data_IF_528762537422
#
_entry.id   IF_528762537422
#
_cell.length_a   1.000
_cell.length_b   1.000
_cell.length_c   1.000
_cell.angle_alpha   90.00
_cell.angle_beta   90.00
_cell.angle_gamma   90.00
#
_symmetry.space_group_name_H-M   'P 1'
#
loop_
_entity.id
_entity.type
_entity.pdbx_description
1 polymer ?
#
# COMPACT_ATOMS: atom_id res chain seq x y z
N UNK A 1 -21.35 -8.84 22.71
CA UNK A 1 -20.93 -7.66 22.05
C UNK A 1 -19.75 -8.04 21.75
N UNK A 2 -19.11 -8.55 20.52
CA UNK A 2 -18.25 -8.94 20.02
C UNK A 2 -17.71 -7.78 19.14
N UNK A 3 -16.32 -7.50 20.46
CA UNK A 3 -15.21 -6.68 20.29
C UNK A 3 -13.88 -7.53 19.13
N UNK A 4 -14.29 -7.26 17.90
CA UNK A 4 -13.37 -7.59 17.34
C UNK A 4 -12.41 -6.59 16.94
N UNK A 5 -11.33 -6.42 18.14
CA UNK A 5 -10.23 -5.67 17.49
C UNK A 5 -9.30 -6.54 16.84
N UNK A 6 -9.79 -6.33 15.39
CA UNK A 6 -9.03 -6.17 14.43
C UNK A 6 -7.90 -4.94 14.47
N UNK A 7 -6.73 -4.94 15.09
CA UNK A 7 -5.70 -4.40 15.22
C UNK A 7 -4.78 -4.39 14.02
N UNK A 8 -5.56 -3.60 12.80
CA UNK A 8 -4.54 -3.23 12.04
C UNK A 8 -3.55 -2.70 12.73
N UNK A 9 -2.13 -2.88 12.28
CA UNK A 9 -0.79 -2.37 13.04
C UNK A 9 -0.69 -0.99 12.83
N UNK A 10 -1.48 0.07 13.62
CA UNK A 10 -1.09 1.22 13.65
C UNK A 10 0.71 1.40 13.53
N UNK A 11 1.09 0.27 13.86
CA UNK A 11 2.84 0.58 14.21
C UNK A 11 3.61 0.22 12.21
N UNK A 12 2.58 0.44 11.28
CA UNK A 12 3.53 1.64 10.25
C UNK A 12 3.96 2.79 10.57
N UNK A 13 3.92 3.08 11.59
CA UNK A 13 5.07 4.25 12.04
C UNK A 13 6.56 4.05 12.03
N UNK A 14 7.04 4.05 11.37
CA UNK A 14 8.67 4.38 11.41
C UNK A 14 9.32 4.13 12.63
N UNK A 15 9.82 2.92 12.79
CA UNK A 15 10.25 2.70 13.53
C UNK A 15 11.86 2.56 13.41
N UNK A 16 12.48 4.16 13.85
CA UNK A 16 14.06 4.41 13.82
C UNK A 16 14.45 4.66 12.36
N UNK A 17 15.29 6.16 12.61
CA UNK A 17 15.73 6.82 13.54
C UNK A 17 16.97 8.21 12.98
N UNK A 18 16.17 9.42 13.76
CA UNK A 18 16.78 10.32 13.86
C UNK A 18 16.20 11.69 12.61
N UNK A 19 15.41 12.89 13.61
CA UNK A 19 15.34 13.96 13.41
C UNK A 19 15.32 14.11 12.10
N UNK A 20 14.52 14.58 10.92
CA UNK A 20 14.26 15.52 10.52
C UNK A 20 12.78 15.58 10.24
N UNK A 21 11.98 16.52 10.43
CA UNK A 21 10.87 16.92 9.66
C UNK A 21 11.04 16.94 8.00
N UNK A 22 11.74 16.32 7.27
CA UNK A 22 11.74 16.81 6.08
C UNK A 22 10.59 16.83 5.34
N UNK A 23 9.65 18.15 5.01
CA UNK A 23 8.90 18.64 4.79
C UNK A 23 8.75 17.77 3.25
N UNK A 24 9.30 16.43 2.80
CA UNK A 24 8.86 16.56 1.66
C UNK A 24 7.23 15.96 1.33
N UNK A 25 6.70 17.02 1.07
CA UNK A 25 5.72 17.99 0.07
C UNK A 25 4.81 16.87 -0.40
N UNK A 26 4.56 15.50 0.04
CA UNK A 26 3.52 14.90 -0.45
C UNK A 26 2.78 15.04 -1.79
N UNK A 27 2.03 16.46 -1.68
CA UNK A 27 1.31 16.79 -2.95
C UNK A 27 2.74 16.97 -4.02
N UNK A 28 3.67 16.77 -4.23
CA UNK A 28 4.53 17.18 -5.35
C UNK A 28 5.04 15.81 -6.31
N UNK A 29 4.72 14.53 -5.45
CA UNK A 29 5.16 13.61 -6.23
C UNK A 29 3.88 12.97 -7.20
N UNK A 30 2.69 13.31 -6.83
CA UNK A 30 1.77 13.64 -7.78
C UNK A 30 1.18 14.72 -8.82
N UNK A 31 2.20 15.82 -8.48
CA UNK A 31 1.86 17.03 -9.13
C UNK A 31 2.63 16.83 -10.16
N UNK A 32 3.97 16.05 -10.50
CA UNK A 32 4.88 15.79 -11.45
C UNK A 32 4.63 15.12 -12.77
N UNK A 33 3.21 14.70 -12.18
CA UNK A 33 2.69 13.60 -13.18
C UNK A 33 1.44 14.25 -14.06
N UNK A 34 1.57 14.12 -15.28
CA UNK A 34 0.63 15.19 -16.18
C UNK A 34 -1.14 14.29 -16.37
N UNK A 35 -2.14 14.89 -16.25
CA UNK A 35 -2.89 14.22 -16.70
C UNK A 35 -3.65 13.56 -15.27
N UNK A 36 -4.98 12.59 -15.74
CA UNK A 36 -5.35 11.77 -14.62
C UNK A 36 -5.56 12.80 -13.39
N UNK A 37 -6.34 13.85 -13.75
CA UNK A 37 -6.99 14.37 -12.50
C UNK A 37 -7.94 13.45 -11.91
N UNK A 38 -9.16 13.41 -12.53
CA UNK A 38 -9.99 12.26 -11.95
C UNK A 38 -9.67 11.23 -10.93
N UNK A 39 -8.30 10.75 -11.56
CA UNK A 39 -8.37 9.36 -11.15
C UNK A 39 -6.98 9.83 -9.72
N UNK A 40 -6.33 10.77 -10.20
CA UNK A 40 -5.61 11.44 -8.67
C UNK A 40 -6.44 11.79 -7.39
N UNK A 41 -7.55 12.43 -7.75
CA UNK A 41 -8.66 12.65 -6.83
C UNK A 41 -9.16 11.64 -5.90
N UNK A 42 -9.62 10.40 -6.83
CA UNK A 42 -10.37 9.25 -6.08
C UNK A 42 -8.87 8.56 -5.49
N UNK A 43 -7.78 8.77 -6.13
CA UNK A 43 -7.05 7.51 -5.32
C UNK A 43 -6.16 8.76 -4.05
N UNK A 44 -6.04 9.90 -4.02
CA UNK A 44 -6.04 10.44 -2.66
C UNK A 44 -6.76 10.24 -1.66
N UNK A 45 -8.31 10.26 -2.22
CA UNK A 45 -9.36 9.88 -1.00
C UNK A 45 -9.29 8.75 -0.57
N UNK A 46 -8.64 7.46 -1.39
CA UNK A 46 -8.83 6.11 -0.86
C UNK A 46 -7.08 6.23 0.00
N UNK A 47 -6.36 7.10 -0.55
CA UNK A 47 -5.27 6.74 0.90
C UNK A 47 -5.38 7.63 1.49
N UNK A 48 -5.95 8.84 1.79
CA UNK A 48 -6.13 9.56 2.75
C UNK A 48 -6.09 8.88 4.22
N UNK A 49 -7.19 7.74 4.37
CA UNK A 49 -7.31 7.04 5.75
C UNK A 49 -6.00 6.56 5.99
N UNK A 50 -5.36 5.63 5.22
CA UNK A 50 -3.96 5.55 5.63
C UNK A 50 -2.70 6.02 6.03
N UNK A 51 -2.81 7.27 5.23
CA UNK A 51 -1.97 8.58 6.00
C UNK A 51 -2.23 8.77 6.90
N UNK A 52 -3.50 9.29 7.27
CA UNK A 52 -4.83 9.93 8.65
C UNK A 52 -5.12 9.05 9.18
N UNK A 53 -4.95 8.11 9.94
CA UNK A 53 -5.85 6.77 10.44
C UNK A 53 -6.56 7.21 11.36
N UNK A 54 -6.32 8.35 12.61
CA UNK A 54 -7.12 9.46 13.35
C UNK A 54 -8.12 9.39 13.25
N UNK A 55 -8.61 9.82 12.42
CA UNK A 55 -10.13 10.42 11.61
C UNK A 55 -10.67 8.68 11.93
N UNK A 56 -10.30 7.76 10.98
CA UNK A 56 -11.19 6.35 10.59
C UNK A 56 -11.97 5.96 11.90
N UNK A 57 -10.49 5.82 13.33
CA UNK A 57 -11.16 5.32 14.51
C UNK A 57 -11.99 6.11 15.34
N UNK A 58 -11.84 7.62 15.24
CA UNK A 58 -13.29 8.52 15.70
C UNK A 58 -14.50 8.19 14.88
N UNK A 59 -14.39 7.58 14.27
CA UNK A 59 -15.84 7.69 13.16
C UNK A 59 -16.14 5.89 12.89
N UNK A 60 -15.48 5.19 13.66
CA UNK A 60 -15.80 3.69 13.34
C UNK A 60 -15.37 3.21 12.15
N UNK A 61 -14.81 3.43 11.40
CA UNK A 61 -14.75 2.95 9.80
C UNK A 61 -13.21 2.20 9.85
N UNK A 62 -13.22 1.07 9.10
CA UNK A 62 -11.93 0.19 8.68
C UNK A 62 -11.60 0.94 7.91
N UNK A 63 -10.19 1.31 6.97
CA UNK A 63 -9.77 1.59 6.02
C UNK A 63 -10.01 0.45 5.06
N UNK A 64 -9.89 1.16 3.87
CA UNK A 64 -9.99 0.60 2.79
C UNK A 64 -9.53 -0.77 2.33
N UNK A 65 -9.66 -1.50 2.34
CA UNK A 65 -8.82 -3.13 1.87
C UNK A 65 -7.60 -3.34 0.99
N UNK A 66 -7.99 -2.50 0.35
CA UNK A 66 -7.01 -2.37 -1.47
C UNK A 66 -7.54 -1.71 -2.29
N UNK A 67 -6.26 -1.36 -3.44
CA UNK A 67 -6.60 -0.56 -5.07
C UNK A 67 -6.28 -1.67 -5.77
N UNK A 68 -6.99 -1.85 -6.59
CA UNK A 68 -6.88 -2.62 -7.87
C UNK A 68 -6.84 -1.77 -9.16
N UNK A 69 -5.97 -1.36 -9.81
CA UNK A 69 -5.12 -0.90 -10.96
C UNK A 69 -6.10 -2.03 -12.36
N UNK A 70 -6.93 -1.16 -12.90
CA UNK A 70 -7.48 -2.08 -14.19
C UNK A 70 -7.15 -1.12 -15.32
N UNK A 71 -6.77 -1.78 -16.70
CA UNK A 71 -7.34 -0.62 -17.86
C UNK A 71 -6.48 -1.52 -18.95
N UNK A 72 -6.41 -1.39 -20.14
CA UNK A 72 -5.87 -2.11 -21.49
C UNK A 72 -4.54 -1.67 -21.21
N UNK A 73 -3.28 -2.18 -21.36
CA UNK A 73 -1.85 -2.39 -21.79
C UNK A 73 -1.12 -0.93 -21.99
N UNK A 74 -0.60 -0.45 -21.50
CA UNK A 74 0.33 1.05 -21.85
C UNK A 74 -0.92 1.90 -21.02
N UNK A 75 -1.58 2.12 -20.34
CA UNK A 75 -2.25 2.97 -19.27
C UNK A 75 -1.53 3.40 -18.20
N UNK A 76 -0.11 2.77 -17.82
CA UNK A 76 0.77 3.47 -16.58
C UNK A 76 -0.03 2.57 -15.09
N UNK A 77 -0.37 1.33 -15.55
CA UNK A 77 -1.02 0.41 -14.22
C UNK A 77 0.24 0.71 -13.31
N UNK A 78 1.52 -0.43 -13.78
CA UNK A 78 2.58 -0.21 -12.68
C UNK A 78 3.01 0.80 -12.38
N UNK A 79 3.51 1.87 -12.97
CA UNK A 79 4.08 3.05 -12.39
C UNK A 79 2.92 4.00 -11.78
N UNK A 80 1.79 3.88 -11.78
CA UNK A 80 0.72 4.33 -10.52
C UNK A 80 1.13 3.57 -9.29
N UNK A 81 1.24 2.16 -9.28
CA UNK A 81 1.39 1.30 -8.12
C UNK A 81 2.97 1.69 -7.52
N UNK A 82 4.09 1.75 -7.99
CA UNK A 82 5.20 2.36 -7.84
C UNK A 82 5.05 3.79 -7.55
N UNK A 83 4.36 4.32 -8.23
CA UNK A 83 4.56 6.36 -7.30
C UNK A 83 3.71 6.08 -6.17
N UNK A 84 2.20 5.26 -5.91
CA UNK A 84 1.54 5.08 -4.51
C UNK A 84 2.70 4.92 -3.65
N UNK A 85 3.64 3.85 -3.82
CA UNK A 85 4.31 2.81 -2.71
C UNK A 85 5.68 4.28 -2.57
N UNK A 86 5.77 4.74 -3.43
CA UNK A 86 6.54 5.88 -3.00
C UNK A 86 5.85 7.27 -2.09
N UNK A 87 4.88 7.41 -2.63
CA UNK A 87 4.20 8.35 -2.06
C UNK A 87 3.55 8.18 -0.38
N UNK A 88 3.25 6.86 -0.04
CA UNK A 88 3.27 6.12 0.86
C UNK A 88 4.56 6.16 1.75
N UNK A 89 5.52 6.26 0.65
CA UNK A 89 6.93 5.65 1.84
C UNK A 89 7.12 4.32 2.09
N UNK A 90 5.97 3.27 1.80
CA UNK A 90 6.10 1.73 1.87
C UNK A 90 6.95 0.93 1.26
N UNK A 91 7.25 -0.47 1.12
CA UNK A 91 7.87 -0.91 0.29
C UNK A 91 7.20 -1.81 -0.28
N UNK A 92 7.57 -1.35 -1.96
CA UNK A 92 6.79 -1.86 -2.97
C UNK A 92 7.21 -3.23 -3.20
N UNK A 93 6.78 -4.29 -2.90
CA UNK A 93 7.20 -5.73 -3.66
C UNK A 93 5.95 -6.34 -4.69
N UNK A 94 6.91 -6.64 -5.49
CA UNK A 94 6.26 -7.28 -6.95
C UNK A 94 6.30 -8.39 -6.94
N UNK A 95 5.01 -9.22 -7.32
CA UNK A 95 4.59 -10.79 -7.17
C UNK A 95 4.93 -11.20 -8.73
N UNK A 96 5.73 -11.53 -8.56
CA UNK A 96 5.88 -12.34 -10.10
C UNK A 96 4.93 -13.30 -10.10
N UNK A 97 3.94 -13.43 -11.21
CA UNK A 97 3.37 -14.76 -12.43
C UNK A 97 3.89 -15.91 -12.12
N UNK A 98 5.44 -16.23 -11.65
CA UNK A 98 5.95 -17.35 -11.81
C UNK A 98 5.95 -18.05 -10.60
N UNK A 99 5.22 -17.24 -9.52
CA UNK A 99 4.89 -17.76 -7.64
C UNK A 99 3.82 -18.54 -7.73
N UNK A 100 2.90 -18.21 -8.85
CA UNK A 100 1.72 -18.87 -8.86
C UNK A 100 1.71 -20.25 -9.47
N UNK A 101 2.70 -20.11 -10.74
CA UNK A 101 2.93 -21.19 -11.67
C UNK A 101 3.76 -22.71 -10.50
N UNK A 102 2.97 -23.50 -10.27
CA UNK A 102 3.59 -24.52 -9.31
C UNK A 102 2.82 -25.49 -9.76
N UNK A 103 3.25 -26.93 -10.32
CA UNK A 103 2.23 -28.30 -10.47
C UNK A 103 2.15 -29.22 -9.04
N UNK A 104 2.31 -28.09 -8.09
CA UNK A 104 2.34 -28.92 -6.72
C UNK A 104 1.15 -28.31 -5.75
N UNK A 105 0.05 -28.75 -5.40
CA UNK A 105 -1.80 -28.40 -4.87
C UNK A 105 -1.39 -27.12 -4.11
N UNK A 106 -0.56 -27.38 -2.84
CA UNK A 106 0.10 -26.21 -2.45
C UNK A 106 1.06 -25.46 -2.66
N UNK A 107 1.99 -25.52 -3.50
CA UNK A 107 3.16 -24.84 -4.16
C UNK A 107 3.27 -23.50 -4.34
N UNK A 108 2.32 -22.54 -4.62
CA UNK A 108 1.73 -21.47 -4.84
C UNK A 108 1.96 -20.67 -3.20
N UNK A 109 1.24 -21.31 -2.71
CA UNK A 109 0.76 -20.87 -1.34
C UNK A 109 1.72 -20.89 -0.02
N UNK A 110 3.09 -22.18 -0.75
CA UNK A 110 4.05 -22.04 -0.04
C UNK A 110 5.02 -20.91 -0.25
N UNK A 111 5.54 -21.02 -1.63
CA UNK A 111 6.03 -20.20 -2.08
C UNK A 111 5.65 -18.55 -1.87
N UNK A 112 4.40 -18.36 -2.08
CA UNK A 112 3.97 -17.46 -1.61
C UNK A 112 4.53 -16.63 -0.17
N UNK A 113 4.03 -17.50 0.74
CA UNK A 113 4.48 -17.05 2.40
C UNK A 113 5.57 -17.38 2.55
N UNK A 114 6.64 -18.17 2.16
CA UNK A 114 7.96 -17.94 2.24
C UNK A 114 8.06 -16.16 1.43
N UNK A 115 7.78 -15.78 0.41
CA UNK A 115 8.03 -14.77 -0.10
C UNK A 115 7.87 -13.14 0.90
N UNK A 116 6.31 -13.95 1.40
CA UNK A 116 6.01 -12.73 2.31
C UNK A 116 6.71 -12.85 3.82
N UNK A 117 6.95 -13.35 4.59
CA UNK A 117 8.01 -13.93 5.76
C UNK A 117 9.25 -13.76 4.94
N UNK A 118 9.83 -13.42 4.27
CA UNK A 118 11.42 -12.44 3.78
C UNK A 118 11.08 -11.24 3.70
N UNK A 119 9.94 -10.35 3.64
CA UNK A 119 9.94 -9.24 3.43
C UNK A 119 9.19 -8.46 4.63
N UNK A 120 8.74 -9.46 5.50
CA UNK A 120 7.80 -8.62 6.81
C UNK A 120 9.42 -8.35 8.08
N UNK A 121 9.17 -7.17 8.27
CA UNK A 121 10.37 -6.73 9.56
C UNK A 121 9.84 -7.67 10.60
N UNK A 122 10.99 -8.15 10.63
CA UNK A 122 11.94 -8.93 11.90
C UNK A 122 11.79 -7.69 13.39
N UNK A 123 10.27 -7.83 14.12
CA UNK A 123 9.93 -7.60 15.17
C UNK A 123 11.05 -7.87 16.17
#
# INVERSE_FOLDING_TARGET
>A
MLHLSTKFPEEICLSNTNAEQETFSKDVVFDNIIGYEDFKSILLDQLNPIVNGKTLDLWGLRPPGGIILFGPPGCGKTFWAEEIAKYLQFQFLEIPRSIFASSFVDGAVIKLKELLDSVEPKQ
#
